data_IF_491454867061
#
_entry.id   IF_491454867061
#
_cell.length_a   1.000
_cell.length_b   1.000
_cell.length_c   1.000
_cell.angle_alpha   90.00
_cell.angle_beta   90.00
_cell.angle_gamma   90.00
#
_symmetry.space_group_name_H-M   'P 1'
#
loop_
_entity.id
_entity.type
_entity.pdbx_description
1 polymer ?
#
# COMPACT_ATOMS: atom_id res chain seq x y z
N UNK A 1 23.74 4.99 -13.08
CA UNK A 1 22.30 5.22 -11.92
C UNK A 1 22.29 6.57 -10.52
N UNK A 2 21.35 6.83 -10.79
CA UNK A 2 20.54 7.89 -9.90
C UNK A 2 20.02 7.21 -8.75
N UNK A 3 20.25 7.77 -7.54
CA UNK A 3 19.41 7.68 -6.02
C UNK A 3 17.77 7.58 -6.70
N UNK A 4 17.28 8.41 -7.58
CA UNK A 4 16.21 8.36 -8.29
C UNK A 4 16.09 8.05 -9.30
N UNK A 5 14.90 7.56 -9.74
CA UNK A 5 14.50 7.16 -11.18
C UNK A 5 14.09 8.27 -12.32
N UNK A 6 14.80 8.04 -13.33
CA UNK A 6 14.14 9.03 -14.22
C UNK A 6 12.60 9.62 -14.95
N UNK A 7 12.08 10.09 -15.89
CA UNK A 7 10.31 9.82 -15.78
C UNK A 7 10.35 9.26 -17.07
N UNK A 8 11.22 8.46 -17.67
CA UNK A 8 10.42 7.58 -18.74
C UNK A 8 10.41 6.37 -18.22
N UNK A 9 8.87 5.88 -18.02
CA UNK A 9 8.28 4.39 -17.57
C UNK A 9 9.40 3.28 -18.11
N UNK A 10 9.95 2.04 -17.61
CA UNK A 10 9.97 1.02 -18.38
C UNK A 10 8.87 0.00 -18.34
N UNK A 11 9.20 -0.97 -19.23
CA UNK A 11 7.61 -1.62 -19.41
C UNK A 11 7.50 -3.01 -18.20
N UNK A 12 9.05 -3.16 -18.09
CA UNK A 12 8.85 -4.55 -17.02
C UNK A 12 9.02 -3.81 -15.62
N UNK A 13 8.97 -2.69 -15.76
CA UNK A 13 8.87 -2.06 -14.40
C UNK A 13 7.76 -0.78 -13.83
N UNK A 14 8.07 -0.15 -14.13
CA UNK A 14 6.84 0.95 -13.53
C UNK A 14 5.40 0.38 -14.46
N UNK A 15 5.58 0.08 -15.69
CA UNK A 15 4.07 -0.30 -15.99
C UNK A 15 3.48 -1.66 -15.81
N UNK A 16 4.31 -2.28 -15.73
CA UNK A 16 3.98 -4.21 -15.09
C UNK A 16 3.70 -3.72 -13.90
N UNK A 17 4.26 -3.00 -12.90
CA UNK A 17 3.79 -2.37 -11.66
C UNK A 17 2.20 -2.02 -11.40
N UNK A 18 2.02 -0.82 -12.47
CA UNK A 18 0.46 -0.32 -12.62
C UNK A 18 -0.26 -1.32 -13.23
N UNK A 19 -0.15 -2.21 -13.98
CA UNK A 19 -0.78 -2.97 -14.56
C UNK A 19 -0.93 -3.77 -13.48
N UNK A 20 -0.38 -4.67 -12.58
CA UNK A 20 -0.31 -5.72 -11.41
C UNK A 20 -1.19 -5.27 -10.37
N UNK A 21 -0.50 -4.03 -9.83
CA UNK A 21 -1.53 -3.83 -9.00
C UNK A 21 -2.50 -2.59 -8.74
N UNK A 22 -2.47 -1.87 -9.39
CA UNK A 22 -3.77 -0.98 -9.70
C UNK A 22 -4.92 -0.93 -11.00
N UNK A 23 -4.46 -1.91 -12.11
CA UNK A 23 -5.31 -1.86 -13.50
C UNK A 23 -6.68 -2.13 -13.16
N UNK A 24 -6.92 -3.37 -12.19
CA UNK A 24 -8.15 -3.64 -11.97
C UNK A 24 -9.29 -2.61 -11.53
N UNK A 25 -9.05 -1.42 -10.77
CA UNK A 25 -9.80 -0.20 -10.66
C UNK A 25 -10.68 0.33 -11.62
N UNK A 26 -9.98 0.12 -12.89
CA UNK A 26 -10.76 0.65 -13.90
C UNK A 26 -11.96 0.11 -14.49
N UNK A 27 -12.53 -1.16 -13.54
CA UNK A 27 -13.57 -1.49 -13.53
C UNK A 27 -14.73 -0.33 -11.95
N UNK A 28 -14.14 0.30 -11.76
CA UNK A 28 -14.41 1.36 -10.70
C UNK A 28 -14.55 2.76 -10.99
N UNK A 29 -13.47 3.48 -11.30
CA UNK A 29 -12.68 4.32 -11.78
C UNK A 29 -11.72 4.60 -13.05
N UNK A 30 -11.78 5.88 -13.32
CA UNK A 30 -10.57 6.04 -14.60
C UNK A 30 -8.92 6.15 -13.43
N UNK A 31 -8.15 5.56 -14.48
CA UNK A 31 -7.06 5.25 -13.42
C UNK A 31 -6.19 6.57 -14.30
N UNK A 32 -5.22 7.30 -13.26
CA UNK A 32 -4.71 7.97 -12.98
C UNK A 32 -2.73 7.18 -12.93
N UNK A 33 -2.09 7.07 -13.11
CA UNK A 33 -0.74 6.53 -12.56
C UNK A 33 0.33 6.86 -12.83
N UNK A 34 0.67 8.48 -12.07
CA UNK A 34 1.83 9.48 -12.19
C UNK A 34 3.43 8.43 -12.20
N UNK A 35 3.81 8.77 -13.57
CA UNK A 35 5.73 8.68 -13.38
C UNK A 35 6.38 9.56 -12.38
N UNK A 36 6.90 9.21 -11.30
CA UNK A 36 7.36 9.89 -10.24
C UNK A 36 8.74 9.52 -10.07
N UNK A 37 10.01 10.57 -9.92
CA UNK A 37 11.20 10.00 -9.84
C UNK A 37 11.25 9.27 -8.42
N UNK A 38 11.02 7.98 -8.47
CA UNK A 38 10.80 6.74 -7.46
C UNK A 38 12.66 6.66 -6.58
N UNK A 39 12.82 6.39 -5.55
CA UNK A 39 13.89 5.36 -4.98
C UNK A 39 14.19 4.13 -5.81
N UNK A 40 15.67 4.23 -6.17
CA UNK A 40 15.57 3.30 -6.88
C UNK A 40 16.31 1.72 -5.83
N UNK A 41 15.51 0.41 -6.87
CA UNK A 41 15.77 -1.11 -5.63
C UNK A 41 17.81 -0.02 -5.31
N UNK A 42 18.74 0.15 -6.56
CA UNK A 42 20.05 0.45 -6.21
C UNK A 42 20.44 1.29 -4.90
N UNK A 43 19.40 2.17 -5.09
CA UNK A 43 19.58 2.86 -3.90
C UNK A 43 18.93 2.54 -2.52
N UNK A 44 17.93 1.36 -2.19
CA UNK A 44 17.65 0.99 -1.23
C UNK A 44 18.62 -0.11 -0.62
N UNK A 45 18.94 -0.98 -1.72
CA UNK A 45 19.97 -1.54 -1.12
C UNK A 45 21.31 -1.51 -1.44
N UNK A 46 21.76 -0.32 -1.47
CA UNK A 46 22.86 0.09 -0.98
C UNK A 46 23.97 0.11 -2.18
N UNK A 47 23.66 -0.52 -3.33
CA UNK A 47 24.46 -0.59 -4.20
C UNK A 47 24.92 0.75 -4.94
N UNK A 48 24.56 1.88 -4.71
CA UNK A 48 24.73 3.07 -5.28
C UNK A 48 24.98 4.18 -4.38
N UNK A 49 25.99 5.26 -4.24
CA UNK A 49 26.17 5.90 -3.39
C UNK A 49 24.72 6.91 -3.66
N UNK A 50 24.48 7.47 -2.41
CA UNK A 50 23.48 8.32 -2.07
C UNK A 50 23.45 9.14 -0.87
N UNK A 51 22.76 10.42 -0.73
CA UNK A 51 22.72 11.72 0.17
C UNK A 51 22.83 11.21 1.82
N UNK A 52 23.43 11.75 2.27
CA UNK A 52 23.85 11.11 3.78
C UNK A 52 22.30 11.39 4.59
N UNK A 53 21.54 12.30 3.93
CA UNK A 53 19.93 12.08 4.62
C UNK A 53 19.39 10.95 3.87
N UNK A 54 19.47 10.16 2.74
CA UNK A 54 18.76 9.25 2.00
C UNK A 54 19.02 8.06 2.71
N UNK A 55 20.14 7.69 3.69
CA UNK A 55 20.35 6.63 3.93
C UNK A 55 19.59 5.74 4.86
N UNK A 56 18.79 6.06 5.67
CA UNK A 56 17.54 5.64 6.39
C UNK A 56 16.37 6.07 5.44
N UNK A 57 16.19 7.29 5.04
CA UNK A 57 14.89 7.93 3.80
C UNK A 57 13.99 7.98 4.81
N UNK A 58 12.55 8.81 4.25
CA UNK A 58 11.75 9.22 4.71
C UNK A 58 11.21 10.98 4.35
N UNK A 59 10.36 11.13 4.63
CA UNK A 59 10.12 12.52 5.23
C UNK A 59 11.35 13.46 5.39
N UNK A 60 10.92 14.50 4.61
CA UNK A 60 12.53 15.79 4.63
C UNK A 60 13.87 15.38 4.47
N UNK A 61 14.36 13.71 3.62
CA UNK A 61 15.02 13.61 3.01
C UNK A 61 14.90 13.77 1.65
N UNK A 62 16.35 14.54 0.55
CA UNK A 62 16.10 14.79 -0.33
C UNK A 62 16.06 13.90 -1.28
N UNK A 63 15.84 12.90 -1.35
CA UNK A 63 15.52 11.89 -2.51
C UNK A 63 13.86 11.50 -2.10
N UNK A 64 13.64 11.68 -0.68
CA UNK A 64 12.09 11.33 -0.77
C UNK A 64 11.06 12.91 -1.29
N UNK A 65 11.47 13.96 -1.09
CA UNK A 65 11.03 14.97 -1.22
C UNK A 65 11.21 15.15 -2.52
N UNK A 66 12.27 14.40 -3.91
CA UNK A 66 12.48 14.50 -4.95
C UNK A 66 10.92 13.82 -5.12
N UNK A 67 10.93 12.37 -4.96
CA UNK A 67 9.71 11.61 -5.23
C UNK A 67 8.50 12.43 -5.05
N UNK A 68 8.09 12.83 -3.38
CA UNK A 68 6.81 13.30 -2.92
C UNK A 68 6.67 15.07 -3.87
N UNK A 69 7.77 15.59 -4.24
CA UNK A 69 7.10 16.82 -5.23
C UNK A 69 6.61 16.20 -6.59
N UNK A 70 6.88 15.55 -7.69
CA UNK A 70 6.62 14.50 -8.57
C UNK A 70 4.88 14.40 -8.25
N UNK A 71 4.77 13.69 -7.22
CA UNK A 71 3.47 13.17 -6.96
C UNK A 71 2.80 13.65 -6.48
N UNK A 72 3.27 15.02 -5.73
CA UNK A 72 2.13 16.20 -5.46
C UNK A 72 2.11 17.16 -6.87
N UNK A 73 2.50 17.30 -7.85
CA UNK A 73 2.54 17.98 -8.79
C UNK A 73 1.66 17.31 -9.87
N UNK A 74 1.80 15.71 -10.05
CA UNK A 74 0.69 14.74 -10.51
C UNK A 74 -0.77 15.30 -9.99
N UNK A 75 -0.37 15.14 -8.27
CA UNK A 75 -2.03 15.39 -7.84
C UNK A 75 -2.84 17.05 -8.12
N UNK A 76 -2.17 17.84 -8.15
CA UNK A 76 -1.81 19.21 -8.74
C UNK A 76 -2.94 19.21 -9.86
N UNK A 77 -2.28 18.82 -11.06
CA UNK A 77 -1.95 18.08 -12.40
C UNK A 77 -3.85 17.67 -12.54
N UNK A 78 -3.72 16.43 -11.51
CA UNK A 78 -5.13 16.11 -11.30
C UNK A 78 -6.75 16.63 -11.14
N UNK A 79 -6.43 17.39 -10.03
CA UNK A 79 -7.01 18.33 -9.83
C UNK A 79 -7.55 19.31 -10.15
N UNK A 80 -6.64 20.07 -11.33
CA UNK A 80 -6.78 21.32 -12.09
C UNK A 80 -7.70 20.83 -13.62
N UNK A 81 -7.55 19.01 -13.84
CA UNK A 81 -8.13 18.17 -14.86
C UNK A 81 -9.30 17.59 -14.63
N UNK A 82 -10.10 17.08 -13.50
CA UNK A 82 -10.93 16.15 -13.09
C UNK A 82 -11.88 16.48 -13.11
N UNK A 83 -12.32 18.18 -13.40
CA UNK A 83 -13.55 18.50 -12.89
C UNK A 83 -14.11 18.73 -11.37
N UNK A 84 -14.63 19.79 -10.80
CA UNK A 84 -14.37 20.06 -9.20
C UNK A 84 -15.69 19.71 -8.65
N UNK A 85 -16.52 18.68 -9.06
CA UNK A 85 -16.78 17.29 -8.24
C UNK A 85 -16.34 16.25 -8.26
N UNK A 86 -15.10 15.89 -8.98
CA UNK A 86 -14.90 14.76 -9.50
C UNK A 86 -14.13 13.95 -8.02
N UNK A 87 -14.64 13.09 -7.24
CA UNK A 87 -13.95 12.69 -6.05
C UNK A 87 -12.63 11.78 -6.76
N UNK A 88 -11.90 11.46 -5.41
CA UNK A 88 -10.66 10.63 -6.10
C UNK A 88 -10.64 9.37 -4.92
N UNK A 89 -9.92 8.29 -5.49
CA UNK A 89 -9.39 7.16 -4.22
C UNK A 89 -7.96 7.01 -4.89
N UNK A 90 -7.27 7.60 -3.35
CA UNK A 90 -5.75 7.50 -3.41
C UNK A 90 -5.02 5.57 -3.40
N UNK A 91 -4.98 5.09 -4.60
CA UNK A 91 -3.87 4.00 -3.83
C UNK A 91 -2.48 3.90 -4.13
N UNK A 92 -1.80 3.41 -3.44
CA UNK A 92 -0.66 2.90 -2.99
C UNK A 92 0.17 1.86 -2.37
N UNK A 93 1.03 1.17 -3.48
CA UNK A 93 1.91 0.39 -2.38
C UNK A 93 3.75 1.06 -2.15
N UNK A 94 3.72 0.22 -0.81
CA UNK A 94 5.35 0.66 -0.47
C UNK A 94 5.97 2.07 -0.01
N UNK A 95 6.48 2.55 -1.39
CA UNK A 95 7.23 3.38 -1.44
C UNK A 95 5.43 4.53 -1.84
N UNK A 96 5.20 4.22 -2.88
CA UNK A 96 4.01 4.92 -2.93
C UNK A 96 2.73 5.12 -1.90
N UNK A 97 2.78 4.32 -1.07
CA UNK A 97 1.99 4.33 0.03
C UNK A 97 2.69 5.33 0.93
N UNK A 98 3.75 5.62 0.97
CA UNK A 98 4.59 6.62 1.25
C UNK A 98 4.21 7.97 0.69
N UNK A 99 4.43 8.16 -0.03
CA UNK A 99 4.09 9.64 -0.87
C UNK A 99 2.54 9.53 -0.39
N UNK A 100 1.69 9.05 -0.97
CA UNK A 100 0.36 8.86 -0.49
C UNK A 100 -0.43 9.46 0.85
N UNK A 101 0.63 8.74 2.01
CA UNK A 101 0.32 8.80 3.45
C UNK A 101 0.64 10.57 3.48
N UNK A 102 1.95 11.07 2.91
CA UNK A 102 2.03 12.02 3.33
C UNK A 102 1.41 13.43 2.22
N UNK A 103 1.03 12.87 1.21
CA UNK A 103 -0.04 13.90 0.32
C UNK A 103 -1.54 14.03 1.42
N UNK A 104 -2.02 12.90 1.93
CA UNK A 104 -2.51 12.95 2.81
C UNK A 104 -2.56 14.19 4.21
N UNK A 105 -1.32 13.87 4.92
CA UNK A 105 -1.31 14.73 5.81
C UNK A 105 -1.16 16.16 5.43
N UNK A 106 -0.07 16.44 4.55
CA UNK A 106 0.04 18.19 4.25
C UNK A 106 -1.24 18.52 3.21
N UNK A 107 -1.46 17.45 2.29
CA UNK A 107 -2.64 18.97 1.84
C UNK A 107 -3.89 18.35 2.07
N UNK A 108 -4.78 17.35 2.20
CA UNK A 108 -5.70 16.89 2.26
C UNK A 108 -6.51 16.78 3.36
N UNK A 109 -5.88 16.36 4.40
CA UNK A 109 -5.90 16.21 6.13
C UNK A 109 -6.71 17.63 6.79
N UNK A 110 -5.84 18.89 6.24
CA UNK A 110 -5.93 20.15 6.27
C UNK A 110 -6.69 20.92 5.72
N UNK A 111 -7.24 20.58 3.99
CA UNK A 111 -8.36 20.95 3.39
C UNK A 111 -9.46 20.55 3.38
N UNK A 112 -10.52 21.40 3.91
CA UNK A 112 -12.13 20.77 3.99
C UNK A 112 -12.92 20.72 2.54
N UNK A 113 -12.10 21.26 1.57
CA UNK A 113 -12.42 21.33 0.02
C UNK A 113 -11.39 20.21 -0.59
N UNK A 114 -10.59 19.60 -0.37
CA UNK A 114 -10.17 18.42 -0.65
C UNK A 114 -10.85 17.15 0.24
N UNK A 115 -11.00 17.55 1.53
CA UNK A 115 -12.07 15.84 2.05
C UNK A 115 -13.08 15.99 1.25
N UNK A 116 -14.12 17.14 0.87
CA UNK A 116 -15.16 16.88 0.40
C UNK A 116 -15.10 15.90 -0.87
N UNK A 117 -13.49 15.48 -1.90
CA UNK A 117 -13.40 14.98 -2.77
C UNK A 117 -12.79 13.56 -2.53
N UNK A 118 -12.21 13.14 -1.19
CA UNK A 118 -11.45 12.52 -1.10
C UNK A 118 -12.78 10.80 -0.42
N UNK A 119 -12.52 10.40 -1.50
CA UNK A 119 -13.37 8.93 -1.18
C UNK A 119 -12.99 7.98 -0.58
N UNK A 120 -11.39 7.36 -0.33
CA UNK A 120 -10.84 6.50 0.49
C UNK A 120 -9.50 6.51 0.16
N UNK A 121 -8.77 5.98 0.76
CA UNK A 121 -7.34 5.33 0.16
C UNK A 121 -6.65 4.36 1.06
N UNK A 122 -6.18 3.48 -0.19
CA UNK A 122 -5.91 1.76 -0.05
C UNK A 122 -4.21 2.03 -0.02
N UNK A 123 -3.60 2.07 1.03
CA UNK A 123 -2.09 2.32 1.22
C UNK A 123 -1.65 1.08 2.46
N UNK A 124 -0.77 0.37 1.19
CA UNK A 124 -0.62 -1.02 1.34
C UNK A 124 0.70 -1.26 1.31
N UNK A 125 1.25 -2.18 1.85
CA UNK A 125 2.71 -2.76 2.43
C UNK A 125 3.44 -1.75 2.84
N UNK A 126 2.95 -0.82 3.55
CA UNK A 126 3.81 0.69 4.08
C UNK A 126 4.32 0.37 5.60
N UNK A 127 5.29 1.03 6.08
CA UNK A 127 5.42 1.30 7.47
C UNK A 127 5.17 2.69 8.03
N UNK A 128 4.25 3.23 7.57
CA UNK A 128 3.61 4.70 7.80
C UNK A 128 2.56 5.05 8.48
N UNK A 129 1.85 4.70 8.96
CA UNK A 129 0.59 4.57 9.42
C UNK A 129 0.82 3.87 10.86
N UNK A 130 0.96 4.77 12.02
CA UNK A 130 0.56 3.93 12.88
C UNK A 130 -1.11 3.67 13.48
N UNK A 131 -1.37 2.81 14.15
CA UNK A 131 -2.60 2.36 14.93
C UNK A 131 -2.32 3.01 15.96
N UNK A 132 -1.48 3.61 16.69
CA UNK A 132 -1.83 4.46 17.95
C UNK A 132 -2.29 6.15 17.43
N UNK A 133 -2.58 6.81 18.36
CA UNK A 133 -2.90 8.35 18.17
C UNK A 133 -2.10 9.30 17.36
N UNK A 134 -3.34 9.57 16.73
CA UNK A 134 -3.14 10.77 15.36
C UNK A 134 -2.40 11.40 14.49
N UNK A 135 -2.02 9.73 13.53
CA UNK A 135 -1.09 10.11 12.19
C UNK A 135 -1.83 11.35 11.34
N UNK A 136 -3.18 11.32 11.62
CA UNK A 136 -4.08 12.41 11.04
C UNK A 136 -5.34 13.49 12.16
N UNK A 137 -5.33 14.33 11.17
CA UNK A 137 -6.33 15.31 12.35
C UNK A 137 -7.62 15.05 12.01
N UNK A 138 -8.22 14.55 11.16
CA UNK A 138 -9.29 14.48 10.48
C UNK A 138 -9.59 12.86 9.46
N UNK A 139 -8.94 12.24 9.65
CA UNK A 139 -8.65 11.36 8.65
C UNK A 139 -8.63 10.22 9.51
N UNK A 140 -9.86 8.91 9.42
CA UNK A 140 -9.46 8.12 10.30
C UNK A 140 -9.34 6.58 9.09
N UNK A 141 -9.15 5.56 9.99
CA UNK A 141 -9.24 4.06 9.44
C UNK A 141 -10.58 3.89 9.11
N UNK A 142 -10.56 2.91 7.84
CA UNK A 142 -11.88 2.87 7.66
C UNK A 142 -12.71 1.82 8.38
N UNK A 143 -13.91 1.79 9.35
CA UNK A 143 -14.56 1.17 9.96
C UNK A 143 -15.94 0.42 9.73
N UNK A 144 -16.68 0.89 8.16
CA UNK A 144 -17.41 0.10 7.64
C UNK A 144 -17.23 0.02 5.82
N UNK A 145 -17.80 -0.30 5.34
CA UNK A 145 -17.56 -0.70 3.84
C UNK A 145 -18.31 0.14 2.82
N UNK A 146 -19.08 0.80 3.39
CA UNK A 146 -19.75 2.38 2.87
C UNK A 146 -19.11 3.95 3.02
N UNK A 147 -18.66 4.11 4.40
CA UNK A 147 -17.52 4.99 4.59
C UNK A 147 -16.70 5.89 3.92
N UNK A 148 -16.99 6.84 3.57
CA UNK A 148 -15.69 7.66 2.97
C UNK A 148 -14.81 8.55 3.79
N UNK A 149 -13.76 9.12 3.08
CA UNK A 149 -12.62 10.27 4.09
C UNK A 149 -11.94 9.46 4.68
N UNK A 150 -11.95 7.74 4.57
CA UNK A 150 -11.44 6.73 5.07
C UNK A 150 -10.18 5.82 4.43
N UNK A 151 -9.01 5.64 5.46
CA UNK A 151 -7.70 4.85 4.87
C UNK A 151 -8.19 3.17 5.35
N UNK A 152 -7.88 2.62 4.09
CA UNK A 152 -7.52 0.95 4.59
C UNK A 152 -5.96 1.24 4.21
N UNK A 153 -5.18 0.21 5.14
CA UNK A 153 -3.60 -0.06 4.86
C UNK A 153 -3.73 -1.55 5.93
N UNK A 154 -2.67 -1.95 5.65
CA UNK A 154 -2.06 -3.72 6.09
C UNK A 154 -0.24 -3.49 5.39
N UNK A 155 0.22 -4.46 6.18
CA UNK A 155 0.96 -5.23 5.74
C UNK A 155 0.73 -6.71 5.46
N UNK A 156 1.12 -7.75 4.72
CA UNK A 156 1.06 -9.16 5.02
C UNK A 156 2.04 -9.68 5.60
N UNK A 157 1.59 -10.66 6.00
CA UNK A 157 2.80 -11.19 6.70
C UNK A 157 1.84 -13.06 6.87
N UNK A 158 2.23 -14.32 6.63
CA UNK A 158 2.01 -16.06 6.87
C UNK A 158 1.59 -15.86 8.23
N UNK A 159 0.71 -16.09 8.95
CA UNK A 159 0.28 -16.30 10.26
C UNK A 159 0.86 -17.27 10.94
N UNK A 160 1.85 -18.10 10.12
CA UNK A 160 2.96 -19.25 10.58
C UNK A 160 3.83 -18.73 10.62
N UNK A 161 4.75 -17.10 10.31
CA UNK A 161 5.38 -16.93 9.83
C UNK A 161 5.60 -15.53 10.38
N UNK A 162 4.96 -15.32 11.19
CA UNK A 162 4.89 -13.64 11.86
C UNK A 162 5.95 -13.13 11.89
N UNK A 163 6.05 -11.60 12.15
CA UNK A 163 7.26 -10.57 11.59
C UNK A 163 8.01 -10.93 12.33
N UNK A 164 9.48 -11.15 12.21
CA UNK A 164 10.27 -11.23 12.86
C UNK A 164 10.73 -10.22 13.93
N UNK A 165 11.78 -10.20 15.24
CA UNK A 165 11.77 -8.77 16.56
C UNK A 165 12.70 -7.57 15.16
N UNK A 166 13.23 -7.85 14.14
CA UNK A 166 14.01 -7.16 13.12
C UNK A 166 13.63 -6.48 12.12
N UNK A 167 12.11 -7.29 11.66
CA UNK A 167 10.96 -6.86 10.71
C UNK A 167 11.20 -5.26 10.33
N UNK A 168 11.28 -4.76 9.47
CA UNK A 168 11.00 -3.56 8.98
C UNK A 168 9.38 -3.20 8.71
N UNK A 169 8.83 -3.92 8.27
CA UNK A 169 6.96 -4.02 8.46
C UNK A 169 6.07 -5.03 9.07
N UNK A 170 4.58 -4.13 9.28
CA UNK A 170 4.18 -4.31 10.38
C UNK A 170 4.29 -3.37 11.62
N UNK A 171 4.86 -2.57 11.00
CA UNK A 171 5.33 -1.50 12.53
C UNK A 171 5.70 0.04 11.79
N UNK A 172 5.46 0.95 12.28
CA UNK A 172 5.98 1.68 12.04
C UNK A 172 6.99 2.26 12.60
N UNK A 173 8.24 3.22 12.00
CA UNK A 173 9.49 3.67 12.54
C UNK A 173 9.44 4.95 11.99
N UNK A 174 10.02 5.82 13.48
CA UNK A 174 10.71 6.92 13.26
C UNK A 174 12.18 7.39 13.72
N UNK A 175 12.99 7.93 13.56
CA UNK A 175 13.98 8.49 14.87
C UNK A 175 13.32 9.81 14.91
N UNK A 176 13.43 10.20 16.36
CA UNK A 176 12.88 11.63 16.48
C UNK A 176 14.23 12.92 16.10
N UNK A 177 15.24 12.50 16.02
CA UNK A 177 16.19 13.42 14.94
C UNK A 177 16.56 13.39 13.62
N UNK A 178 15.80 12.33 13.44
CA UNK A 178 16.13 12.34 11.48
C UNK A 178 17.43 11.80 11.07
N UNK A 179 18.36 12.31 12.47
CA UNK A 179 19.81 12.42 12.09
C UNK A 179 20.71 11.08 12.32
N UNK A 180 20.28 10.23 12.15
CA UNK A 180 20.71 8.39 11.80
C UNK A 180 21.52 8.78 9.89
N UNK A 181 22.54 8.53 10.49
CA UNK A 181 22.99 8.40 9.14
C UNK A 181 23.64 6.75 8.31
N UNK A 182 23.09 5.80 9.10
CA UNK A 182 23.60 4.28 8.88
C UNK A 182 22.58 3.78 9.39
N UNK A 183 22.30 2.69 8.80
CA UNK A 183 21.29 1.26 9.22
C UNK A 183 22.01 0.30 9.85
N UNK A 184 23.42 0.41 9.81
CA UNK A 184 24.23 -0.21 11.01
C UNK A 184 24.48 0.42 12.72
N UNK A 185 24.08 1.68 12.43
CA UNK A 185 23.99 2.38 13.61
C UNK A 185 22.56 2.21 14.21
N UNK A 186 21.37 1.52 13.41
CA UNK A 186 19.90 1.64 14.02
C UNK A 186 19.66 0.23 14.70
N UNK A 187 19.75 1.09 16.15
CA UNK A 187 19.22 -0.42 17.38
C UNK A 187 17.82 0.12 17.41
N UNK A 188 17.18 -1.35 17.34
CA UNK A 188 15.26 -1.35 17.51
C UNK A 188 14.75 -0.74 19.07
N UNK A 189 15.97 -0.85 19.67
CA UNK A 189 15.91 -0.22 21.13
C UNK A 189 15.72 1.36 20.95
N UNK A 190 16.63 1.97 19.93
CA UNK A 190 16.14 3.06 19.84
C UNK A 190 15.63 4.15 18.97
N UNK A 191 14.88 3.23 18.22
CA UNK A 191 13.66 3.32 17.40
C UNK A 191 12.23 3.81 18.10
N UNK A 192 11.53 4.79 17.84
CA UNK A 192 10.05 4.75 18.20
C UNK A 192 9.70 4.10 17.20
N UNK A 193 8.78 2.68 17.57
CA UNK A 193 8.13 2.34 17.02
C UNK A 193 6.61 2.31 17.38
N UNK A 194 5.92 1.65 16.75
CA UNK A 194 4.42 1.68 16.73
C UNK A 194 3.61 0.80 15.96
N UNK A 195 2.60 -0.04 16.64
CA UNK A 195 2.38 -1.40 15.38
C UNK A 195 1.40 -0.49 14.65
N UNK A 196 2.21 -1.16 12.94
CA UNK A 196 1.18 -0.41 11.91
C UNK A 196 -0.25 -0.15 11.56
N UNK A 197 -1.00 0.41 11.18
CA UNK A 197 -2.44 0.46 11.14
C UNK A 197 -2.43 -0.79 9.85
N UNK A 198 -3.57 -2.02 10.87
CA UNK A 198 -4.19 -2.86 9.75
C UNK A 198 -5.67 -2.87 9.80
N UNK A 199 -6.13 -2.54 8.64
CA UNK A 199 -7.64 -2.80 8.67
C UNK A 199 -7.86 -3.70 7.69
N UNK A 200 -8.70 -4.66 8.25
CA UNK A 200 -9.18 -6.09 7.13
C UNK A 200 -9.82 -5.55 5.95
N UNK A 201 -9.96 -5.77 4.39
CA UNK A 201 -10.02 -5.18 3.52
C UNK A 201 -11.47 -5.88 3.38
N UNK A 202 -11.54 -7.17 4.11
CA UNK A 202 -13.22 -7.50 4.24
C UNK A 202 -14.50 -7.27 5.08
N UNK A 203 -13.48 -7.35 6.56
CA UNK A 203 -14.51 -7.08 7.71
C UNK A 203 -14.12 -6.05 8.19
N UNK A 204 -13.72 -4.52 7.92
CA UNK A 204 -13.39 -3.69 8.74
C UNK A 204 -12.84 -3.25 10.06
N UNK A 205 -12.52 -4.66 10.43
CA UNK A 205 -12.24 -5.02 12.10
C UNK A 205 -11.24 -5.95 12.52
N UNK A 206 -10.88 -6.48 13.11
CA UNK A 206 -9.81 -7.63 13.45
C UNK A 206 -10.53 -9.35 12.93
N UNK A 207 -11.86 -9.35 12.79
CA UNK A 207 -12.00 -10.79 12.46
C UNK A 207 -11.93 -11.21 11.08
N UNK A 208 -11.63 -13.13 11.41
CA UNK A 208 -10.91 -13.60 10.23
C UNK A 208 -12.26 -13.74 9.35
N UNK A 209 -11.59 -13.50 8.04
CA UNK A 209 -12.75 -13.84 6.85
C UNK A 209 -11.53 -14.07 5.49
N UNK A 210 -12.50 -15.11 4.56
CA UNK A 210 -11.73 -15.47 3.48
C UNK A 210 -11.95 -14.24 2.17
N UNK A 211 -10.78 -13.90 2.06
CA UNK A 211 -9.85 -13.13 1.26
C UNK A 211 -10.19 -13.41 -0.50
N UNK A 212 -10.71 -12.45 -1.51
CA UNK A 212 -10.82 -12.40 -2.67
C UNK A 212 -9.38 -11.70 -3.59
N UNK A 213 -8.42 -12.75 -3.62
CA UNK A 213 -7.26 -12.50 -3.91
C UNK A 213 -7.44 -12.37 -5.30
N UNK A 214 -6.71 -11.32 -6.11
CA UNK A 214 -6.84 -11.05 -7.45
C UNK A 214 -5.34 -10.96 -8.12
N UNK A 215 -4.80 -12.25 -8.59
CA UNK A 215 -3.38 -12.13 -9.42
C UNK A 215 -3.29 -11.89 -10.72
N UNK A 216 -2.16 -11.70 -11.40
CA UNK A 216 -1.57 -11.96 -12.55
C UNK A 216 -1.50 -13.21 -12.76
N UNK A 217 -2.47 -14.11 -13.96
CA UNK A 217 -1.72 -15.00 -14.18
C UNK A 217 0.00 -15.65 -14.29
N UNK A 218 0.45 -16.20 -13.37
CA UNK A 218 1.61 -16.82 -13.73
C UNK A 218 1.94 -18.22 -14.76
N UNK A 219 2.93 -17.94 -15.10
CA UNK A 219 3.00 -19.04 -16.34
C UNK A 219 2.96 -20.39 -15.51
N UNK A 220 3.06 -20.91 -14.04
CA UNK A 220 2.97 -21.85 -13.47
C UNK A 220 1.50 -22.26 -13.25
N UNK A 221 0.91 -21.06 -13.20
CA UNK A 221 -0.71 -21.18 -13.34
C UNK A 221 -1.59 -21.67 -14.51
N UNK A 222 -1.25 -21.01 -15.57
CA UNK A 222 -1.58 -21.82 -16.61
C UNK A 222 -1.19 -22.52 -17.16
N UNK A 223 -0.32 -23.11 -17.18
CA UNK A 223 0.48 -24.58 -17.13
C UNK A 223 -0.66 -25.53 -15.93
N UNK A 224 -0.20 -25.02 -15.15
CA UNK A 224 -1.50 -26.45 -14.24
C UNK A 224 -3.28 -26.31 -14.57
N UNK A 225 -3.38 -25.19 -14.85
CA UNK A 225 -4.85 -25.40 -15.28
C UNK A 225 -5.46 -24.34 -16.34
N UNK A 226 -4.44 -24.96 -17.11
CA UNK A 226 -4.82 -23.99 -19.17
C UNK A 226 -5.53 -22.95 -19.06
N UNK A 227 -5.38 -21.51 -18.07
CA UNK A 227 -6.07 -20.44 -17.87
C UNK A 227 -5.79 -19.79 -19.11
N UNK A 228 -6.88 -18.83 -19.55
CA UNK A 228 -6.56 -18.12 -20.85
C UNK A 228 -6.85 -16.21 -20.20
N UNK A 229 -7.47 -16.57 -19.04
CA UNK A 229 -7.30 -15.02 -18.44
C UNK A 229 -6.22 -14.51 -17.99
N UNK A 230 -5.72 -13.29 -18.17
CA UNK A 230 -5.03 -12.47 -17.81
C UNK A 230 -4.81 -12.44 -16.27
N UNK A 231 -6.21 -12.50 -15.44
CA UNK A 231 -6.27 -12.62 -13.74
C UNK A 231 -6.76 -13.54 -13.33
N UNK A 232 -6.89 -14.48 -12.78
CA UNK A 232 -7.15 -15.34 -12.28
C UNK A 232 -7.53 -15.06 -10.26
N UNK A 233 -8.20 -15.77 -9.92
CA UNK A 233 -8.71 -15.83 -8.27
C UNK A 233 -8.74 -17.31 -7.67
N UNK A 234 -8.22 -17.32 -6.49
CA UNK A 234 -8.78 -18.72 -5.53
C UNK A 234 -9.28 -18.44 -4.58
N UNK A 235 -10.72 -18.77 -4.84
CA UNK A 235 -11.75 -19.17 -4.02
C UNK A 235 -11.52 -20.04 -3.12
N UNK A 236 -11.49 -19.67 -1.77
CA UNK A 236 -11.76 -20.26 -0.52
C UNK A 236 -10.34 -20.64 -0.12
N UNK A 237 -8.87 -20.40 -0.89
CA UNK A 237 -7.78 -20.38 -0.41
C UNK A 237 -7.25 -19.80 0.53
N UNK A 238 -7.76 -18.19 0.50
CA UNK A 238 -6.89 -16.96 1.81
C UNK A 238 -7.82 -16.88 2.17
N UNK A 239 -7.14 -16.92 3.86
CA UNK A 239 -8.10 -15.98 4.94
C UNK A 239 -7.17 -15.02 5.35
N UNK A 240 -7.58 -13.96 5.73
CA UNK A 240 -7.05 -12.53 6.42
C UNK A 240 -7.89 -12.32 7.98
N UNK A 241 -6.57 -12.16 8.85
CA UNK A 241 -7.10 -11.82 10.14
C UNK A 241 -6.08 -10.30 10.48
N UNK A 242 -6.49 -9.41 10.98
CA UNK A 242 -5.93 -8.51 11.07
C UNK A 242 -5.11 -8.78 12.92
N UNK A 243 -3.96 -8.71 13.09
CA UNK A 243 -3.35 -9.04 13.90
C UNK A 243 -2.80 -7.41 14.59
N UNK A 244 -2.57 -7.43 15.91
CA UNK A 244 -1.91 -6.06 16.80
C UNK A 244 -1.40 -6.63 17.78
N UNK A 245 -0.04 -6.52 18.23
CA UNK A 245 0.52 -6.35 19.18
C UNK A 245 1.05 -5.42 20.03
N UNK A 246 1.79 -5.18 20.82
CA UNK A 246 2.56 -3.75 21.16
C UNK A 246 3.72 -3.45 20.36
N UNK A 247 4.51 -4.30 19.22
CA UNK A 247 5.21 -3.55 18.23
C UNK A 247 4.65 -3.96 16.92
N UNK A 248 3.91 -4.76 16.74
CA UNK A 248 3.63 -4.99 15.28
C UNK A 248 2.01 -5.30 14.98
N UNK A 249 1.68 -4.32 14.01
CA UNK A 249 0.04 -4.97 13.52
C UNK A 249 0.43 -5.23 11.57
N UNK A 250 -0.38 -6.27 11.30
CA UNK A 250 -0.58 -6.56 9.88
C UNK A 250 -1.78 -7.69 9.95
N UNK A 251 -1.57 -8.07 8.68
CA UNK A 251 -2.67 -8.97 7.82
C UNK A 251 -2.27 -10.10 7.86
N UNK A 252 -2.22 -10.63 8.79
CA UNK A 252 -2.09 -12.42 8.79
C UNK A 252 -2.63 -13.30 8.24
N UNK A 253 -2.20 -13.83 6.89
CA UNK A 253 -2.56 -14.71 6.04
C UNK A 253 -2.70 -16.26 6.44
N UNK A 254 -3.53 -17.09 6.61
CA UNK A 254 -3.76 -18.29 6.07
C UNK A 254 -4.18 -18.73 4.80
N UNK A 255 -3.06 -19.51 3.95
CA UNK A 255 -3.48 -20.53 2.73
C UNK A 255 -3.84 -21.52 3.16
N UNK A 256 -5.36 -22.09 2.79
CA UNK A 256 -5.88 -23.25 3.01
C UNK A 256 -5.39 -24.57 1.88
N UNK A 257 -4.10 -24.71 1.92
CA UNK A 257 -3.26 -25.40 1.15
C UNK A 257 -2.15 -25.82 1.39
N UNK A 258 -1.69 -26.97 0.88
CA UNK A 258 0.20 -26.93 1.10
C UNK A 258 1.02 -26.31 -0.37
N UNK A 259 2.29 -26.25 -0.53
CA UNK A 259 2.78 -26.24 -1.53
C UNK A 259 2.49 -27.07 -2.68
N UNK A 260 2.26 -28.51 -2.70
CA UNK A 260 1.36 -28.95 -3.44
C UNK A 260 0.42 -28.97 -4.58
N UNK A 261 -0.18 -27.71 -4.33
CA UNK A 261 -1.38 -26.99 -4.52
C UNK A 261 -0.69 -25.77 -5.24
N UNK A 262 -0.58 -25.75 -7.05
CA UNK A 262 -0.13 -24.40 -7.70
C UNK A 262 -0.32 -23.49 -7.07
N UNK A 263 -1.82 -23.29 -7.04
CA UNK A 263 -1.98 -21.86 -6.16
C UNK A 263 -1.85 -21.00 -4.60
N UNK A 264 -1.04 -22.20 -3.61
CA UNK A 264 -1.02 -21.71 -2.79
C UNK A 264 0.55 -21.75 -3.12
N UNK A 265 1.56 -22.51 -4.01
CA UNK A 265 2.45 -22.63 -4.03
C UNK A 265 3.35 -21.23 -4.33
N UNK A 266 1.87 -20.39 -5.74
CA UNK A 266 2.22 -18.86 -5.75
C UNK A 266 2.52 -18.21 -5.13
N UNK A 267 1.84 -18.32 -3.75
CA UNK A 267 1.57 -17.11 -3.07
C UNK A 267 3.03 -17.82 -2.00
N UNK A 268 3.11 -18.91 -1.66
CA UNK A 268 4.25 -18.82 -0.67
C UNK A 268 5.42 -18.86 -0.98
N UNK A 269 5.96 -18.64 -2.12
CA UNK A 269 7.15 -18.70 -2.65
C UNK A 269 7.89 -17.48 -2.85
N UNK A 270 6.68 -16.10 -2.73
CA UNK A 270 7.09 -14.64 -2.86
C UNK A 270 7.36 -14.45 -1.28
N UNK A 271 7.33 -15.01 -0.47
CA UNK A 271 7.17 -14.72 1.21
C UNK A 271 9.02 -14.40 1.60
N UNK A 272 8.69 -13.65 2.00
CA UNK A 272 10.38 -13.46 2.98
C UNK A 272 10.38 -13.05 4.11
N UNK A 273 11.28 -13.63 5.42
CA UNK A 273 10.80 -13.36 7.00
C UNK A 273 11.39 -11.60 6.86
N UNK A 274 11.73 -10.79 6.37
CA UNK A 274 11.79 -9.31 6.66
C UNK A 274 10.65 -8.47 6.33
N UNK A 275 9.82 -8.86 5.12
CA UNK A 275 8.76 -8.35 4.36
C UNK A 275 7.28 -8.91 4.44
N UNK A 276 7.46 -10.21 5.03
CA UNK A 276 6.44 -11.07 4.78
C UNK A 276 6.04 -11.75 3.35
N UNK A 277 4.59 -11.51 2.75
CA UNK A 277 3.95 -11.47 1.61
C UNK A 277 4.14 -9.51 0.90
N UNK A 278 4.97 -8.86 0.98
CA UNK A 278 4.89 -7.19 0.25
C UNK A 278 4.14 -7.81 -0.75
N UNK A 279 5.24 -8.35 -1.80
CA UNK A 279 5.43 -8.08 -3.47
C UNK A 279 3.66 -8.16 -3.33
N UNK A 280 2.56 -8.91 -2.61
CA UNK A 280 1.49 -9.25 -2.81
C UNK A 280 0.37 -8.41 -1.83
N UNK A 281 0.86 -7.52 -1.05
CA UNK A 281 0.16 -6.85 -0.15
C UNK A 281 -1.49 -6.57 -0.77
N UNK A 282 -1.08 -5.92 -2.03
CA UNK A 282 -2.46 -5.32 -2.88
C UNK A 282 -3.04 -6.52 -3.43
N UNK A 283 -2.35 -7.76 -4.10
CA UNK A 283 -3.18 -8.94 -4.79
C UNK A 283 -3.94 -9.96 -4.20
N UNK A 284 -3.56 -9.75 -2.67
CA UNK A 284 -3.81 -10.79 -1.61
C UNK A 284 -5.59 -10.52 -1.14
N UNK A 285 -5.92 -9.40 -1.57
CA UNK A 285 -7.24 -8.77 -1.50
C UNK A 285 -7.96 -8.12 -2.44
N UNK A 286 -7.52 -7.84 -3.01
CA UNK A 286 -7.30 -6.46 -4.57
C UNK A 286 -8.61 -7.11 -4.67
N UNK A 287 -9.60 -8.07 -4.63
CA UNK A 287 -11.27 -8.29 -4.82
C UNK A 287 -12.21 -7.39 -4.18
N UNK A 288 -11.38 -7.53 -3.11
CA UNK A 288 -11.71 -6.76 -1.78
C UNK A 288 -11.74 -5.55 -1.70
N UNK A 289 -10.93 -5.26 -2.07
CA UNK A 289 -10.41 -3.62 -2.10
C UNK A 289 -11.70 -3.23 -3.36
N UNK A 290 -11.43 -3.90 -4.32
CA UNK A 290 -12.32 -2.99 -5.32
C UNK A 290 -14.01 -3.31 -5.27
N UNK A 291 -14.20 -4.04 -4.30
CA UNK A 291 -15.82 -4.44 -3.76
C UNK A 291 -15.90 -3.04 -3.16
N UNK A 292 -15.34 -2.63 -2.27
CA UNK A 292 -15.12 -1.47 -1.37
C UNK A 292 -15.04 -0.31 -1.92
N UNK A 293 -13.98 -0.11 -3.10
CA UNK A 293 -13.52 1.19 -4.32
C UNK A 293 -15.21 1.42 -4.48
N UNK A 294 -15.84 -0.05 -4.90
CA UNK A 294 -17.16 0.30 -5.74
C UNK A 294 -18.05 1.03 -4.72
N UNK A 295 -18.59 0.11 -4.18
CA UNK A 295 -19.04 0.94 -2.58
C UNK A 295 -19.31 2.47 -2.13
N UNK A 296 -17.89 2.84 -1.99
CA UNK A 296 -17.44 3.83 -1.36
C UNK A 296 -17.49 4.87 -2.27
N UNK A 297 -17.28 4.86 -3.24
CA UNK A 297 -17.58 5.19 -4.96
C UNK A 297 -19.09 5.74 -4.92
N UNK A 298 -20.21 4.48 -5.15
CA UNK A 298 -21.09 4.93 -4.75
C UNK A 298 -21.83 5.94 -3.83
N UNK A 299 -21.47 5.85 -2.40
CA UNK A 299 -21.71 7.06 -1.50
C UNK A 299 -21.29 8.26 -2.05
N UNK A 300 -20.47 8.08 -2.22
CA UNK A 300 -20.08 9.73 -2.73
C UNK A 300 -20.80 10.44 -3.67
N UNK A 301 -20.98 9.58 -4.93
CA UNK A 301 -22.19 9.97 -6.06
C UNK A 301 -23.23 10.37 -5.63
N UNK A 302 -23.67 9.19 -4.50
CA UNK A 302 -25.27 9.72 -3.43
C UNK A 302 -24.87 11.04 -3.09
N UNK A 303 -23.86 11.26 -1.95
CA UNK A 303 -23.58 12.52 -1.26
C UNK A 303 -23.44 13.82 -2.26
N UNK A 304 -23.21 13.61 -3.37
CA UNK A 304 -22.23 14.90 -4.55
C UNK A 304 -23.88 15.51 -5.48
N UNK A 305 -24.61 14.26 -5.38
CA UNK A 305 -26.22 13.93 -6.31
C UNK A 305 -27.29 14.69 -5.17
N UNK A 306 -27.16 14.47 -3.99
CA UNK A 306 -27.85 15.28 -2.96
C UNK A 306 -27.19 16.06 -1.76
N UNK A 307 -27.12 17.37 -2.30
CA UNK A 307 -25.93 18.52 -1.38
C UNK A 307 -26.84 18.95 -0.12
#
# INVERSE_FOLDING_TARGET
>A
MSPNSDLVPDAEEELATAWSQISRYNEVCDIYAPVYRQRTVPATSGLIEIPADDYVGGPGTTGFEVAYADVLDAFKHYLANSGELRGFILVGHSQGAAMLTELLKREIDTSDLLRKRFIAAHLLGGAHISAGAVEFETISPCDQTDEIGCIIAYNTFFGAEPPSPESWFGRTWHHPSWSISSWEELSWEDVEASPSLCVNPKTFNAARAELTPLMPTSQDINEAFNVTSPWVTYPGLVVGECIKDQVFGYLSVEIRSGSEDPRAAHIIRQSDAQSGLHSLDVNIALGDLLSTAKIQAASYLYLVSHP
#
